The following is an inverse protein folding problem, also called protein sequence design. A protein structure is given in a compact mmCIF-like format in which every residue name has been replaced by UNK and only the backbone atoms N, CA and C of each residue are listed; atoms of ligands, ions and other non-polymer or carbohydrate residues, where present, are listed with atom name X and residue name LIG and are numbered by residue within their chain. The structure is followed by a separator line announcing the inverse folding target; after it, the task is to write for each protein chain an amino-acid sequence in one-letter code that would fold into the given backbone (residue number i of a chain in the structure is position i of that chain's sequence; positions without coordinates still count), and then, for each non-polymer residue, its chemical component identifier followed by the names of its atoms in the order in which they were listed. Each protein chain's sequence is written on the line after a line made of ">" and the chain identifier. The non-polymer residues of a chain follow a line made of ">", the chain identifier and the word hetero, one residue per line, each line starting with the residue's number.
data_IF_976702079162
#
_entry.id   IF_976702079162
#
_cell.length_a   1.000
_cell.length_b   1.000
_cell.length_c   1.000
_cell.angle_alpha   90.00
_cell.angle_beta   90.00
_cell.angle_gamma   90.00
#
_symmetry.space_group_name_H-M   'P 1'
#
loop_
_entity.id
_entity.type
_entity.pdbx_description
1 polymer ?
#
# COMPACT_ATOMS: atom_id res chain seq x y z
N UNK A 1 12.64 43.67 55.47
CA UNK A 1 13.30 44.65 56.13
C UNK A 1 14.12 45.48 55.16
N UNK A 2 14.69 46.58 54.92
CA UNK A 2 14.75 47.81 54.43
C UNK A 2 16.75 47.65 54.26
N UNK A 3 17.55 47.33 53.16
CA UNK A 3 19.41 48.05 53.90
C UNK A 3 19.51 48.12 51.80
N UNK A 4 19.95 49.41 51.97
CA UNK A 4 20.73 50.46 51.84
C UNK A 4 21.32 50.13 50.90
N UNK A 5 22.06 50.66 49.50
CA UNK A 5 23.48 50.75 48.75
C UNK A 5 24.22 51.11 49.07
N UNK A 6 25.45 50.77 48.66
CA UNK A 6 26.05 51.92 48.22
C UNK A 6 26.67 51.87 46.94
N UNK A 7 27.91 52.82 46.29
CA UNK A 7 28.19 53.38 45.18
C UNK A 7 29.26 52.60 44.63
N UNK A 8 29.62 52.74 43.52
CA UNK A 8 31.15 53.54 43.13
C UNK A 8 31.94 52.15 42.49
N UNK A 9 32.44 52.13 41.12
CA UNK A 9 33.47 52.44 40.79
C UNK A 9 34.07 51.82 39.09
N UNK A 10 34.30 52.84 38.11
CA UNK A 10 34.99 53.22 36.81
C UNK A 10 36.06 51.80 37.35
N UNK A 11 36.80 51.29 36.00
CA UNK A 11 36.97 51.76 34.79
C UNK A 11 37.06 50.44 33.97
N UNK A 12 37.21 51.01 32.70
CA UNK A 12 38.01 49.83 31.65
C UNK A 12 37.78 48.47 30.80
N UNK A 13 36.96 48.47 29.41
CA UNK A 13 37.44 47.65 28.01
C UNK A 13 37.53 46.38 28.26
N UNK A 14 37.48 45.24 27.48
CA UNK A 14 36.38 45.63 25.87
C UNK A 14 36.25 43.96 25.99
N UNK A 15 35.04 43.87 25.11
CA UNK A 15 34.90 43.84 24.10
C UNK A 15 33.44 43.50 23.59
N UNK A 16 33.09 44.32 22.18
CA UNK A 16 31.77 44.14 21.95
C UNK A 16 31.76 42.74 20.77
N UNK A 17 30.25 41.78 20.97
CA UNK A 17 29.42 41.39 20.18
C UNK A 17 28.71 42.41 18.48
N UNK A 18 29.04 42.02 17.42
CA UNK A 18 28.34 42.93 16.30
C UNK A 18 26.85 42.43 16.33
N UNK A 19 26.46 43.09 16.36
CA UNK A 19 24.41 42.57 16.44
C UNK A 19 23.35 43.78 16.65
N UNK A 20 23.79 45.07 16.32
CA UNK A 20 23.13 46.00 16.94
C UNK A 20 23.71 47.20 15.91
N UNK A 21 24.28 46.62 14.91
CA UNK A 21 25.17 48.21 13.64
C UNK A 21 24.23 48.40 12.24
N UNK A 22 22.92 47.12 11.96
CA UNK A 22 22.21 46.72 11.07
C UNK A 22 20.49 46.92 10.93
N UNK A 23 20.01 47.87 12.17
CA UNK A 23 18.93 48.33 12.39
C UNK A 23 18.64 49.98 12.19
N UNK A 24 19.75 50.79 12.01
CA UNK A 24 19.97 51.82 12.11
C UNK A 24 20.18 52.63 11.07
N UNK A 25 20.17 52.06 10.05
CA UNK A 25 20.76 52.56 8.41
C UNK A 25 19.82 52.25 7.54
N UNK A 26 18.57 52.44 8.24
CA UNK A 26 17.17 52.06 7.14
C UNK A 26 15.98 53.48 7.12
N UNK A 27 16.52 54.36 7.68
CA UNK A 27 15.97 55.85 7.90
C UNK A 27 16.34 57.05 7.23
N UNK A 28 16.89 56.83 6.33
CA UNK A 28 17.18 58.13 5.57
C UNK A 28 18.30 57.70 4.27
N UNK A 29 16.73 57.85 3.17
CA UNK A 29 17.51 58.56 2.17
C UNK A 29 16.41 58.57 0.81
N UNK A 30 16.27 59.95 0.16
CA UNK A 30 14.89 60.48 -0.67
C UNK A 30 14.17 59.42 -1.56
N UNK A 31 12.99 59.30 -1.83
CA UNK A 31 11.99 59.15 -2.94
C UNK A 31 11.79 60.25 -3.69
N UNK A 32 12.75 59.79 -5.40
CA UNK A 32 12.71 60.66 -6.56
C UNK A 32 12.52 59.69 -7.20
N UNK A 33 12.13 59.57 -8.40
CA UNK A 33 12.23 58.41 -9.77
C UNK A 33 11.28 57.72 -9.54
N UNK A 34 9.86 57.80 -9.29
CA UNK A 34 8.46 57.05 -10.11
C UNK A 34 7.76 57.37 -10.97
N UNK A 35 8.08 58.92 -11.25
CA UNK A 35 6.85 59.92 -12.12
C UNK A 35 7.35 60.06 -13.49
N UNK A 36 8.46 59.59 -14.01
CA UNK A 36 8.76 59.78 -15.46
C UNK A 36 8.04 59.27 -16.69
N UNK A 37 8.22 57.60 -16.25
CA UNK A 37 8.04 56.95 -17.39
C UNK A 37 6.70 56.72 -17.92
N UNK A 38 5.44 57.14 -16.82
CA UNK A 38 4.24 57.24 -16.95
C UNK A 38 3.99 58.28 -18.11
N UNK A 39 4.44 59.46 -18.30
CA UNK A 39 4.17 60.41 -19.04
C UNK A 39 4.57 60.57 -20.45
N UNK A 40 5.84 59.16 -20.90
CA UNK A 40 6.28 59.43 -22.40
C UNK A 40 5.32 58.17 -22.84
N UNK A 41 4.73 57.65 -22.27
CA UNK A 41 3.66 56.52 -23.12
C UNK A 41 2.59 56.87 -23.67
N UNK A 42 1.80 58.07 -23.03
CA UNK A 42 0.68 58.69 -23.08
C UNK A 42 0.55 59.79 -24.59
N UNK A 43 1.83 60.13 -24.92
CA UNK A 43 2.09 61.05 -26.12
C UNK A 43 2.19 59.92 -27.78
N UNK A 44 2.74 58.89 -27.66
CA UNK A 44 2.62 58.02 -28.90
C UNK A 44 1.08 57.98 -29.48
N UNK A 45 -0.05 57.68 -28.35
CA UNK A 45 -1.39 57.23 -29.08
C UNK A 45 -2.15 58.36 -29.75
N UNK A 46 -1.77 59.09 -30.44
CA UNK A 46 -2.36 60.43 -31.06
C UNK A 46 -1.63 60.54 -32.41
N UNK A 47 -1.66 59.87 -33.49
CA UNK A 47 -1.53 60.71 -35.12
C UNK A 47 -2.78 59.86 -35.89
N UNK A 48 -3.38 61.32 -36.08
CA UNK A 48 -4.38 61.35 -36.94
C UNK A 48 -4.09 60.52 -38.69
N UNK A 49 -5.40 60.00 -39.26
CA UNK A 49 -5.05 59.22 -40.25
C UNK A 49 -5.11 60.61 -41.27
N UNK A 50 -4.07 60.33 -41.96
CA UNK A 50 -4.46 61.06 -44.02
C UNK A 50 -5.12 60.33 -44.57
N UNK A 51 -6.43 60.89 -45.06
CA UNK A 51 -7.00 60.54 -46.16
C UNK A 51 -6.09 59.74 -47.48
N UNK A 52 -6.40 58.83 -48.33
CA UNK A 52 -5.55 58.76 -49.63
C UNK A 52 -6.81 57.75 -50.29
N UNK A 53 -7.08 58.16 -51.16
CA UNK A 53 -8.22 57.54 -52.17
C UNK A 53 -7.97 56.04 -53.08
N UNK A 54 -9.03 55.74 -52.37
CA UNK A 54 -8.91 53.69 -52.90
C UNK A 54 -9.08 54.15 -54.46
N UNK A 55 -7.98 53.17 -54.89
CA UNK A 55 -7.78 52.83 -56.65
C UNK A 55 -8.04 51.29 -56.51
N UNK A 56 -8.92 50.91 -57.23
CA UNK A 56 -9.74 49.52 -57.52
C UNK A 56 -8.47 48.55 -57.97
N UNK A 57 -8.36 47.08 -57.24
CA UNK A 57 -7.42 46.24 -57.46
C UNK A 57 -7.99 44.77 -57.57
N UNK A 58 -7.95 44.15 -58.39
CA UNK A 58 -8.51 42.86 -58.62
C UNK A 58 -8.84 42.20 -57.52
N UNK A 59 -9.72 41.10 -56.56
CA UNK A 59 -9.53 40.03 -55.82
C UNK A 59 -9.05 38.80 -55.90
N UNK A 60 -7.96 38.74 -55.35
CA UNK A 60 -7.42 37.45 -55.42
C UNK A 60 -5.76 37.46 -55.32
N UNK A 61 -5.01 38.97 -54.66
CA UNK A 61 -3.93 39.18 -54.43
C UNK A 61 -3.33 39.04 -52.85
N UNK A 62 -4.55 39.09 -52.01
CA UNK A 62 -4.22 38.63 -50.73
C UNK A 62 -4.13 37.05 -50.03
N UNK A 63 -4.51 36.34 -51.12
CA UNK A 63 -4.53 35.03 -50.23
C UNK A 63 -3.24 34.53 -50.56
N UNK A 64 -2.68 35.10 -51.89
CA UNK A 64 -1.15 34.71 -51.79
C UNK A 64 0.06 34.93 -50.75
N UNK A 65 -0.21 36.43 -50.04
CA UNK A 65 0.41 36.99 -49.13
C UNK A 65 0.44 36.08 -48.11
N UNK A 66 -0.76 35.55 -47.16
CA UNK A 66 -1.08 35.07 -46.15
C UNK A 66 -0.22 33.89 -46.34
N UNK A 67 -0.55 33.12 -47.20
CA UNK A 67 0.45 32.05 -47.58
C UNK A 67 1.62 32.10 -47.58
N UNK A 68 2.53 33.02 -48.06
CA UNK A 68 3.91 33.88 -48.08
C UNK A 68 4.03 34.19 -46.35
N UNK A 69 3.49 34.73 -45.87
CA UNK A 69 3.91 35.06 -44.57
C UNK A 69 3.31 34.07 -43.85
N UNK A 70 2.59 32.60 -43.62
CA UNK A 70 2.57 31.68 -42.93
C UNK A 70 3.58 30.95 -43.19
N UNK A 71 4.27 30.86 -44.49
CA UNK A 71 5.29 29.97 -44.65
C UNK A 71 6.84 30.73 -43.73
N UNK A 72 6.64 32.08 -43.92
CA UNK A 72 7.74 32.70 -43.93
C UNK A 72 7.88 33.02 -42.17
N UNK A 73 6.86 32.72 -41.32
CA UNK A 73 6.34 32.64 -40.14
C UNK A 73 6.89 31.20 -39.60
N UNK A 74 6.44 30.57 -40.53
CA UNK A 74 6.58 29.14 -39.76
C UNK A 74 8.27 28.87 -40.49
N UNK A 75 8.94 29.06 -41.04
CA UNK A 75 10.43 28.69 -41.41
C UNK A 75 11.04 29.85 -40.33
N UNK A 76 10.86 31.04 -39.80
CA UNK A 76 11.46 32.15 -39.09
C UNK A 76 11.26 30.73 -37.42
N UNK A 77 10.25 29.83 -37.35
CA UNK A 77 9.94 29.45 -35.96
C UNK A 77 10.51 28.27 -35.85
N UNK A 78 10.57 27.32 -37.05
CA UNK A 78 11.67 26.67 -37.54
C UNK A 78 13.21 26.90 -36.92
N UNK A 79 13.48 27.97 -37.62
CA UNK A 79 14.95 28.26 -37.15
C UNK A 79 15.09 28.86 -36.16
N UNK A 80 13.95 29.57 -34.89
CA UNK A 80 13.89 29.62 -33.58
C UNK A 80 14.14 28.52 -32.63
N UNK A 81 13.33 27.09 -33.36
CA UNK A 81 13.30 26.13 -32.14
C UNK A 81 15.19 25.35 -32.57
N UNK A 82 15.43 25.77 -34.18
CA UNK A 82 17.03 24.73 -34.39
C UNK A 82 17.68 26.40 -33.54
N UNK A 83 17.75 27.48 -33.29
CA UNK A 83 18.69 27.81 -32.43
C UNK A 83 18.89 28.12 -30.68
N UNK A 84 16.96 27.81 -30.64
CA UNK A 84 16.98 27.34 -29.15
C UNK A 84 17.53 25.66 -28.90
N UNK A 85 17.61 25.23 -30.19
CA UNK A 85 18.51 23.63 -29.56
C UNK A 85 19.94 23.84 -30.03
N UNK A 86 20.19 24.68 -30.76
CA UNK A 86 21.54 24.94 -30.95
C UNK A 86 22.49 26.14 -29.84
N UNK A 87 21.82 26.42 -29.01
CA UNK A 87 22.57 27.48 -27.88
C UNK A 87 22.17 27.03 -26.93
N UNK A 88 21.85 25.63 -26.30
CA UNK A 88 22.27 24.81 -25.43
C UNK A 88 24.05 24.60 -25.52
N UNK A 89 24.67 25.13 -24.64
CA UNK A 89 26.01 24.89 -24.26
C UNK A 89 26.37 23.17 -24.32
N UNK A 90 26.90 22.53 -25.19
CA UNK A 90 27.21 21.22 -24.22
C UNK A 90 28.65 21.67 -23.95
N UNK A 91 28.73 22.21 -22.50
CA UNK A 91 29.46 22.11 -21.17
C UNK A 91 29.14 21.03 -20.21
N UNK A 92 30.12 19.68 -20.07
CA UNK A 92 29.45 19.04 -18.96
C UNK A 92 29.53 19.48 -17.33
N UNK A 93 29.27 20.51 -17.39
CA UNK A 93 29.62 21.10 -16.12
C UNK A 93 28.97 22.44 -15.52
N UNK A 94 27.06 22.34 -15.71
CA UNK A 94 26.55 23.23 -15.35
C UNK A 94 24.66 22.09 -15.52
N UNK A 95 24.82 20.84 -15.11
CA UNK A 95 23.76 19.92 -14.76
C UNK A 95 22.97 20.12 -13.37
N UNK A 96 23.56 21.16 -12.40
CA UNK A 96 22.95 21.69 -11.36
C UNK A 96 22.60 22.92 -10.92
N UNK A 97 21.25 23.15 -11.98
CA UNK A 97 20.73 23.99 -11.65
C UNK A 97 19.52 24.36 -12.65
N UNK A 98 18.64 23.33 -12.66
CA UNK A 98 17.13 23.27 -12.62
C UNK A 98 16.83 22.25 -12.37
N UNK A 99 16.46 21.70 -11.46
CA UNK A 99 15.43 20.65 -10.61
C UNK A 99 16.10 20.88 -9.33
N UNK A 100 14.73 21.99 -9.03
CA UNK A 100 14.87 21.83 -7.39
C UNK A 100 13.22 20.88 -8.07
N UNK A 101 13.20 19.85 -7.89
CA UNK A 101 12.79 18.65 -7.84
C UNK A 101 13.32 18.59 -6.26
N UNK A 102 12.24 18.05 -5.19
CA UNK A 102 12.95 17.68 -4.10
C UNK A 102 13.05 16.16 -4.66
N UNK A 103 14.88 15.82 -4.90
CA UNK A 103 15.14 14.65 -4.82
C UNK A 103 13.74 14.20 -3.37
N UNK A 104 13.52 13.24 -3.58
CA UNK A 104 13.15 12.37 -2.82
C UNK A 104 13.96 11.30 -1.73
N UNK A 105 14.78 12.17 -1.23
CA UNK A 105 15.72 11.59 -0.28
C UNK A 105 15.37 10.38 0.84
N UNK A 106 14.81 9.35 -0.06
CA UNK A 106 13.94 8.32 0.44
C UNK A 106 14.78 7.92 2.21
N UNK A 107 14.28 8.26 2.81
CA UNK A 107 14.77 7.41 4.38
C UNK A 107 14.84 5.90 4.53
N UNK A 108 16.83 5.46 4.28
CA UNK A 108 17.03 4.31 4.45
C UNK A 108 16.07 3.39 5.43
N UNK A 109 16.03 3.64 6.57
CA UNK A 109 15.24 3.45 7.77
C UNK A 109 13.87 3.48 8.20
N UNK A 110 12.92 4.24 6.36
CA UNK A 110 11.70 4.04 6.69
C UNK A 110 11.44 2.78 5.42
N UNK A 111 12.32 1.90 5.39
CA UNK A 111 12.28 0.79 4.40
C UNK A 111 12.06 -0.33 4.81
N UNK A 112 11.28 -1.42 3.73
CA UNK A 112 11.21 -2.72 4.26
C UNK A 112 11.89 -3.50 4.95
N UNK A 113 13.56 -2.68 4.88
CA UNK A 113 14.97 -3.68 4.87
C UNK A 113 15.38 -3.41 6.32
N UNK A 114 14.84 -2.45 6.78
CA UNK A 114 15.01 -1.13 7.70
C UNK A 114 13.74 -2.02 9.10
N UNK A 115 12.51 -2.29 8.39
CA UNK A 115 11.44 -2.48 9.67
C UNK A 115 12.02 -4.59 9.54
N UNK A 116 12.69 -5.16 8.93
CA UNK A 116 13.10 -6.47 9.05
C UNK A 116 14.65 -6.46 9.97
N UNK A 117 15.49 -5.45 9.99
CA UNK A 117 16.11 -5.10 10.99
C UNK A 117 15.59 -5.26 12.54
N UNK A 118 14.85 -4.04 12.32
CA UNK A 118 14.00 -3.87 13.45
C UNK A 118 13.49 -5.52 14.34
N UNK A 119 12.42 -6.29 13.34
CA UNK A 119 12.02 -7.10 13.43
C UNK A 119 13.06 -8.35 14.36
N UNK A 120 13.91 -8.56 13.63
CA UNK A 120 15.53 -9.43 14.00
C UNK A 120 15.80 -8.71 15.38
N UNK A 121 16.26 -7.45 15.91
CA UNK A 121 16.72 -6.94 16.78
C UNK A 121 15.75 -7.32 17.71
N UNK A 122 13.73 -7.13 17.43
CA UNK A 122 13.11 -7.45 18.49
C UNK A 122 13.24 -9.13 18.69
N UNK A 123 13.38 -9.79 18.07
CA UNK A 123 13.55 -10.94 18.18
C UNK A 123 14.58 -11.75 19.22
N UNK A 124 15.52 -10.81 19.49
CA UNK A 124 17.01 -11.34 19.92
C UNK A 124 16.75 -10.35 21.36
N UNK A 125 15.28 -8.92 21.66
CA UNK A 125 15.82 -8.57 22.70
C UNK A 125 14.62 -8.44 23.59
N UNK A 126 13.57 -9.97 22.83
CA UNK A 126 12.63 -10.29 23.69
C UNK A 126 13.13 -11.98 24.26
N UNK A 127 14.07 -12.33 23.75
CA UNK A 127 14.54 -13.73 24.19
C UNK A 127 15.24 -13.85 25.26
N UNK A 128 15.16 -14.16 26.56
CA UNK A 128 16.09 -14.22 27.31
C UNK A 128 15.93 -14.72 28.73
N UNK A 129 16.96 -15.49 29.42
CA UNK A 129 16.93 -16.39 30.26
C UNK A 129 17.97 -15.98 31.49
N UNK A 130 17.13 -16.27 32.60
CA UNK A 130 18.04 -15.53 34.39
C UNK A 130 19.59 -16.85 33.86
N UNK A 131 20.82 -16.37 34.47
CA UNK A 131 22.04 -16.42 34.91
C UNK A 131 22.64 -15.30 34.16
N UNK A 132 23.97 -16.11 34.35
CA UNK A 132 24.95 -15.26 33.68
C UNK A 132 25.62 -15.34 32.41
N UNK A 133 25.59 -17.00 32.20
CA UNK A 133 25.57 -17.65 31.16
C UNK A 133 24.68 -16.85 30.00
N UNK A 134 23.72 -16.83 30.27
CA UNK A 134 22.45 -16.73 29.45
C UNK A 134 22.66 -14.74 28.79
N UNK A 135 23.03 -14.38 30.36
CA UNK A 135 23.34 -13.28 30.06
C UNK A 135 24.29 -12.20 29.39
N UNK A 136 25.53 -13.15 29.03
CA UNK A 136 26.37 -13.19 27.94
C UNK A 136 25.90 -13.25 26.43
N UNK A 137 25.55 -14.39 26.49
CA UNK A 137 24.89 -14.72 25.20
C UNK A 137 23.61 -14.01 24.85
N UNK A 138 23.32 -13.42 25.25
CA UNK A 138 22.08 -12.28 24.62
C UNK A 138 23.05 -11.37 24.57
N UNK A 139 24.04 -10.59 25.87
CA UNK A 139 24.85 -9.74 25.03
C UNK A 139 25.68 -9.70 23.59
N UNK A 140 26.20 -10.89 23.58
CA UNK A 140 26.62 -11.07 22.25
C UNK A 140 25.77 -11.23 20.68
N UNK A 141 24.50 -11.77 21.30
CA UNK A 141 23.46 -11.77 20.45
C UNK A 141 22.68 -9.95 19.86
N UNK A 142 22.80 -9.03 20.48
CA UNK A 142 22.31 -7.97 20.50
C UNK A 142 23.87 -7.17 20.10
N UNK A 143 25.09 -7.35 20.50
CA UNK A 143 26.04 -6.64 20.29
C UNK A 143 26.05 -5.86 17.94
N UNK A 144 25.91 -6.73 17.01
CA UNK A 144 25.61 -6.49 16.16
C UNK A 144 24.33 -5.80 15.61
N UNK A 145 23.59 -4.95 16.43
CA UNK A 145 22.31 -4.57 16.70
C UNK A 145 22.80 -2.50 17.33
N UNK A 146 23.32 -3.01 18.23
CA UNK A 146 23.46 -2.11 18.87
C UNK A 146 24.43 -0.96 18.51
N UNK A 147 24.21 0.56 18.10
CA UNK A 147 25.25 1.17 18.21
C UNK A 147 26.22 1.38 19.53
N UNK A 148 27.38 1.67 18.90
CA UNK A 148 28.85 2.07 20.33
C UNK A 148 27.95 2.75 21.04
N UNK A 149 28.90 2.30 22.47
CA UNK A 149 28.37 3.35 23.10
C UNK A 149 26.77 2.54 24.18
N UNK A 150 25.47 2.30 23.29
CA UNK A 150 24.85 1.88 24.05
C UNK A 150 24.78 0.46 25.50
N UNK A 151 23.92 0.25 26.22
CA UNK A 151 23.56 -0.96 26.71
C UNK A 151 23.92 -2.05 26.15
N UNK A 152 24.76 -2.66 26.75
CA UNK A 152 24.78 -3.93 25.58
C UNK A 152 23.66 -5.13 25.87
N UNK A 153 22.69 -4.78 27.10
CA UNK A 153 21.52 -5.57 27.48
C UNK A 153 20.51 -4.67 27.01
N UNK A 154 20.86 -3.64 25.87
CA UNK A 154 19.58 -2.89 25.62
C UNK A 154 18.78 -2.64 26.86
N UNK A 155 18.68 -2.21 28.03
CA UNK A 155 18.17 -1.54 28.93
C UNK A 155 17.59 -2.87 29.59
N UNK A 156 17.90 -4.18 29.69
CA UNK A 156 17.51 -5.45 30.49
C UNK A 156 18.20 -5.12 31.43
N UNK A 157 17.60 -4.80 32.75
CA UNK A 157 18.27 -5.30 34.02
C UNK A 157 18.26 -6.40 34.16
N UNK A 158 19.62 -7.33 34.32
CA UNK A 158 19.49 -8.98 34.35
C UNK A 158 19.75 -9.38 35.83
N UNK A 159 20.16 -8.57 36.64
CA UNK A 159 20.05 -8.41 38.40
C UNK A 159 18.95 -8.83 39.29
N UNK A 160 18.36 -10.18 39.19
CA UNK A 160 17.64 -10.40 39.73
C UNK A 160 16.47 -11.05 38.81
N UNK A 161 16.78 -11.19 37.60
CA UNK A 161 15.74 -11.87 36.67
C UNK A 161 15.66 -12.75 36.66
N UNK A 162 14.04 -13.42 37.13
CA UNK A 162 13.64 -14.56 37.77
C UNK A 162 13.06 -15.59 36.68
N UNK A 163 12.24 -14.41 34.90
CA UNK A 163 11.36 -15.32 34.09
C UNK A 163 12.55 -15.32 32.86
N UNK A 164 11.59 -16.52 31.94
CA UNK A 164 12.19 -15.83 30.50
C UNK A 164 11.44 -15.72 29.33
N UNK A 165 12.04 -15.63 28.53
CA UNK A 165 11.08 -14.86 27.67
C UNK A 165 11.52 -15.71 26.18
N UNK A 166 10.82 -16.16 25.04
CA UNK A 166 10.97 -16.51 23.96
C UNK A 166 9.81 -15.76 23.10
N UNK A 167 10.44 -14.89 21.68
CA UNK A 167 9.99 -14.62 20.85
C UNK A 167 9.40 -15.67 20.44
N UNK A 168 7.94 -15.40 19.77
CA UNK A 168 6.61 -15.27 19.19
C UNK A 168 7.30 -14.99 17.29
N UNK A 169 6.39 -13.58 17.35
CA UNK A 169 6.52 -12.81 16.34
C UNK A 169 6.64 -11.40 16.58
N UNK A 170 6.53 -10.54 15.62
CA UNK A 170 6.44 -9.11 15.51
C UNK A 170 5.81 -8.79 14.59
N UNK A 171 4.39 -7.50 14.56
CA UNK A 171 3.89 -6.97 13.66
C UNK A 171 4.07 -5.72 13.38
N UNK A 172 4.50 -5.41 12.45
CA UNK A 172 4.68 -3.08 12.13
C UNK A 172 3.02 -2.92 12.28
N UNK A 173 3.23 -1.86 13.17
CA UNK A 173 2.18 -0.95 13.48
C UNK A 173 2.11 0.60 13.07
N UNK A 174 3.17 1.31 13.09
CA UNK A 174 4.23 2.58 12.75
C UNK A 174 5.96 2.46 12.24
N UNK A 175 5.64 3.50 11.26
CA UNK A 175 7.04 3.91 11.05
C UNK A 175 7.04 5.83 10.99
N UNK A 176 7.82 6.38 11.59
CA UNK A 176 8.01 7.52 12.07
C UNK A 176 9.17 8.04 11.79
N UNK A 177 8.96 8.47 10.81
CA UNK A 177 10.43 9.27 10.51
C UNK A 177 10.89 9.92 11.27
N UNK A 178 12.51 9.82 11.65
CA UNK A 178 13.16 11.04 13.17
C UNK A 178 14.61 11.74 12.05
N UNK A 179 14.27 12.06 10.62
CA UNK A 179 15.46 13.08 10.13
C UNK A 179 15.80 12.00 8.87
N UNK A 180 16.90 12.15 7.93
CA UNK A 180 17.52 11.71 6.65
C UNK A 180 17.66 10.27 6.71
N UNK A 181 17.74 9.79 7.99
CA UNK A 181 19.28 8.66 7.90
C UNK A 181 18.31 7.54 9.44
N UNK A 182 17.20 8.26 9.82
CA UNK A 182 16.81 7.30 11.33
C UNK A 182 14.89 7.63 11.29
N UNK A 183 14.55 6.47 11.48
CA UNK A 183 13.22 6.30 11.86
C UNK A 183 12.78 5.64 13.38
N UNK A 184 11.64 5.90 13.86
CA UNK A 184 11.24 4.71 14.63
C UNK A 184 9.78 3.76 14.38
N UNK A 185 10.46 2.35 14.34
CA UNK A 185 9.84 1.66 13.74
C UNK A 185 8.99 1.19 15.45
N UNK A 186 7.69 0.90 15.12
CA UNK A 186 6.57 0.59 16.31
C UNK A 186 6.38 -0.82 15.92
N UNK A 187 6.27 -1.67 16.50
CA UNK A 187 5.91 -3.08 16.50
C UNK A 187 5.47 -3.80 17.83
N UNK A 188 4.48 -4.49 17.24
CA UNK A 188 3.33 -5.21 18.72
C UNK A 188 4.29 -6.42 18.50
N UNK A 189 4.64 -6.93 19.95
CA UNK A 189 5.57 -7.99 19.76
C UNK A 189 5.06 -8.77 20.78
N UNK A 190 4.91 -9.92 20.14
CA UNK A 190 4.06 -11.43 21.32
C UNK A 190 5.29 -12.31 21.17
N UNK A 191 5.01 -12.51 22.58
CA UNK A 191 6.35 -13.23 23.02
C UNK A 191 5.75 -14.50 24.47
N UNK A 192 5.87 -15.50 24.51
CA UNK A 192 6.03 -16.36 25.75
C UNK A 192 6.71 -16.53 26.98
N UNK A 193 6.24 -15.23 28.05
CA UNK A 193 6.87 -15.58 29.17
C UNK A 193 6.90 -16.48 29.68
N UNK A 194 8.16 -17.19 30.43
CA UNK A 194 7.98 -18.28 31.40
C UNK A 194 8.15 -17.67 33.06
N UNK A 195 6.99 -17.57 33.77
CA UNK A 195 7.12 -17.31 34.82
C UNK A 195 7.19 -18.70 35.82
N UNK A 196 8.43 -18.19 37.00
CA UNK A 196 9.03 -19.20 37.90
C UNK A 196 7.85 -19.68 38.59
N UNK A 197 7.46 -21.02 39.16
CA UNK A 197 6.86 -21.40 39.89
C UNK A 197 8.05 -22.53 40.30
N UNK A 198 7.97 -22.72 41.77
CA UNK A 198 8.90 -23.39 42.60
C UNK A 198 7.64 -24.81 42.61
N UNK A 199 8.25 -26.35 42.60
CA UNK A 199 7.78 -27.40 42.36
C UNK A 199 8.88 -28.41 43.24
N UNK A 200 8.18 -29.14 44.23
CA UNK A 200 9.07 -30.11 44.85
C UNK A 200 9.10 -31.08 44.10
N UNK A 201 10.03 -31.63 43.98
CA UNK A 201 10.35 -33.06 43.69
C UNK A 201 10.87 -33.70 44.17
N UNK A 202 9.93 -35.11 44.08
CA UNK A 202 9.88 -36.85 44.98
C UNK A 202 11.33 -36.89 45.06
N UNK A 203 11.63 -37.65 46.37
CA UNK A 203 13.01 -38.41 46.03
C UNK A 203 13.29 -39.22 45.17
N UNK A 204 14.35 -38.92 44.34
CA UNK A 204 14.77 -39.89 43.27
C UNK A 204 14.49 -41.50 44.30
N UNK A 205 14.13 -42.26 43.42
CA UNK A 205 14.21 -43.84 43.48
C UNK A 205 15.61 -43.87 43.71
N UNK A 206 16.86 -44.73 44.98
CA UNK A 206 17.81 -45.18 44.48
C UNK A 206 18.03 -46.26 43.35
N UNK A 207 19.17 -46.10 42.66
CA UNK A 207 19.79 -46.93 41.76
C UNK A 207 19.10 -48.32 42.26
N UNK A 208 18.35 -49.34 41.36
CA UNK A 208 18.05 -50.60 41.70
C UNK A 208 19.62 -51.44 41.26
N UNK A 209 19.64 -51.99 42.36
CA UNK A 209 21.23 -52.61 42.41
C UNK A 209 21.09 -53.60 41.18
N UNK A 210 22.60 -53.63 40.11
CA UNK A 210 23.05 -54.52 39.77
C UNK A 210 23.60 -55.67 40.33
N UNK A 211 23.10 -56.79 39.92
CA UNK A 211 23.64 -57.94 40.33
C UNK A 211 24.98 -58.32 40.56
N UNK A 212 25.57 -58.79 42.08
CA UNK A 212 26.82 -59.02 41.99
C UNK A 212 26.83 -60.52 42.93
N UNK A 213 26.52 -61.94 42.46
CA UNK A 213 26.56 -62.86 42.95
C UNK A 213 28.13 -63.20 42.89
N UNK A 214 28.19 -63.89 44.12
CA UNK A 214 29.39 -64.97 44.52
C UNK A 214 30.20 -64.52 45.51
N UNK A 215 29.77 -65.11 46.56
CA UNK A 215 30.84 -66.10 47.42
C UNK A 215 31.63 -65.60 48.47
N UNK A 216 31.25 -65.96 49.98
CA UNK A 216 32.47 -66.05 50.51
C UNK A 216 32.53 -66.11 52.23
N UNK A 217 31.72 -66.23 53.37
CA UNK A 217 32.04 -66.74 54.54
C UNK A 217 32.13 -65.52 55.76
N UNK A 218 31.61 -65.25 56.66
CA UNK A 218 31.38 -65.08 57.84
C UNK A 218 32.47 -64.18 58.60
N UNK A 219 31.95 -63.33 59.34
CA UNK A 219 32.15 -62.91 60.80
C UNK A 219 31.85 -61.52 61.32
N UNK A 220 30.95 -61.95 62.22
CA UNK A 220 30.57 -60.41 63.50
C UNK A 220 31.42 -59.44 63.27
N UNK A 221 30.31 -58.65 62.96
CA UNK A 221 30.58 -56.93 63.49
C UNK A 221 29.18 -56.29 63.24
N UNK A 222 28.85 -55.56 64.43
CA UNK A 222 27.56 -54.37 64.21
C UNK A 222 27.75 -53.64 62.59
N UNK A 223 26.75 -54.47 61.80
CA UNK A 223 26.30 -53.34 60.92
C UNK A 223 25.18 -52.02 61.95
N UNK A 224 25.41 -50.94 61.06
CA UNK A 224 23.74 -50.20 61.80
C UNK A 224 22.73 -50.50 60.84
N UNK A 225 21.35 -50.57 61.01
CA UNK A 225 20.60 -50.25 59.87
C UNK A 225 21.13 -48.84 58.75
N UNK A 226 20.19 -49.72 57.45
CA UNK A 226 20.39 -49.50 56.53
C UNK A 226 19.80 -47.68 57.14
N UNK A 227 20.28 -46.83 57.33
CA UNK A 227 19.98 -45.42 57.23
C UNK A 227 19.12 -45.45 55.62
N UNK A 228 17.87 -45.24 56.19
CA UNK A 228 17.16 -44.65 55.11
C UNK A 228 16.69 -43.19 54.53
N UNK A 229 18.39 -42.79 54.11
CA UNK A 229 18.48 -41.49 53.94
C UNK A 229 17.68 -41.54 52.98
N UNK A 230 16.22 -40.92 52.82
CA UNK A 230 15.41 -40.58 52.34
C UNK A 230 15.59 -38.83 52.12
N UNK A 231 16.42 -38.88 50.81
CA UNK A 231 16.63 -37.42 50.84
C UNK A 231 15.42 -36.56 50.23
N UNK A 232 16.33 -35.41 51.12
CA UNK A 232 15.34 -34.19 51.16
C UNK A 232 14.48 -33.92 49.88
N UNK A 233 13.07 -33.58 49.31
CA UNK A 233 12.18 -33.40 48.18
C UNK A 233 13.35 -32.44 47.48
N UNK A 234 13.68 -32.44 46.81
CA UNK A 234 14.64 -31.09 45.97
C UNK A 234 13.56 -30.05 44.96
N UNK A 235 14.03 -29.21 45.93
CA UNK A 235 13.05 -27.53 45.20
C UNK A 235 13.73 -27.06 43.69
N UNK A 236 12.66 -27.66 42.46
CA UNK A 236 13.41 -27.33 41.13
C UNK A 236 11.95 -26.10 41.01
N UNK A 237 12.72 -24.92 40.41
CA UNK A 237 12.02 -24.04 39.64
C UNK A 237 11.75 -24.91 37.72
N UNK A 238 10.38 -24.44 37.64
CA UNK A 238 9.75 -25.04 36.94
C UNK A 238 9.07 -23.28 35.86
N UNK A 239 8.80 -23.59 34.73
CA UNK A 239 8.77 -22.06 34.06
C UNK A 239 7.29 -22.45 33.67
N UNK A 240 6.01 -21.67 33.89
CA UNK A 240 4.62 -21.74 33.65
C UNK A 240 5.01 -20.66 31.93
N UNK A 241 4.17 -20.99 31.09
CA UNK A 241 4.65 -20.07 29.84
C UNK A 241 3.36 -19.42 30.02
N UNK A 242 3.27 -18.07 30.02
CA UNK A 242 2.26 -16.93 29.33
C UNK A 242 2.52 -15.76 28.18
N UNK A 243 1.36 -16.44 27.09
CA UNK A 243 1.54 -15.90 26.14
C UNK A 243 1.13 -13.82 26.15
N UNK A 244 2.10 -13.26 26.00
CA UNK A 244 2.18 -11.42 26.23
C UNK A 244 2.67 -10.67 25.14
N UNK A 245 1.94 -9.62 24.51
CA UNK A 245 2.18 -8.56 23.60
C UNK A 245 2.55 -7.43 24.20
N UNK A 246 3.64 -6.59 23.62
CA UNK A 246 3.68 -5.00 23.59
C UNK A 246 3.98 -4.50 22.55
N UNK A 247 3.92 -2.80 22.65
CA UNK A 247 4.09 -2.29 21.37
C UNK A 247 5.72 -2.01 22.13
N UNK A 248 6.30 -1.92 20.82
CA UNK A 248 7.54 -1.74 20.73
C UNK A 248 8.64 -1.06 19.81
N UNK A 249 8.99 0.31 20.46
CA UNK A 249 8.95 1.02 19.63
C UNK A 249 10.90 0.79 19.51
N UNK A 250 11.42 0.49 17.96
CA UNK A 250 12.77 0.39 17.35
C UNK A 250 13.35 1.67 16.81
N UNK A 251 14.09 2.56 17.73
CA UNK A 251 15.45 3.54 16.82
C UNK A 251 15.91 3.09 16.24
N UNK A 252 16.03 3.19 14.70
CA UNK A 252 16.81 2.36 13.61
C UNK A 252 17.43 3.85 12.75
N UNK A 253 18.62 3.28 12.74
CA UNK A 253 19.19 4.36 11.51
C UNK A 253 20.43 3.94 10.70
N UNK A 254 20.57 4.41 9.84
CA UNK A 254 21.52 4.00 8.94
C UNK A 254 22.48 4.71 8.68
N UNK A 255 23.96 4.18 8.60
CA UNK A 255 25.18 4.62 8.53
C UNK A 255 26.01 3.92 7.50
N UNK A 256 25.69 3.88 6.27
CA UNK A 256 26.39 2.62 5.64
C UNK A 256 26.00 1.24 5.62
N UNK A 257 25.66 0.93 6.89
CA UNK A 257 24.51 -0.46 7.54
C UNK A 257 23.70 0.34 8.87
N UNK A 258 22.75 -0.83 8.78
CA UNK A 258 21.50 -0.42 9.84
C UNK A 258 22.11 -0.12 11.22
N UNK A 259 21.45 0.11 12.52
CA UNK A 259 21.99 -0.01 13.42
C UNK A 259 20.65 0.32 14.30
N UNK A 260 21.05 -0.04 15.70
CA UNK A 260 19.92 0.74 17.00
C UNK A 260 20.70 1.46 17.69
N UNK A 261 20.18 3.30 17.22
CA UNK A 261 20.81 4.56 17.62
C UNK A 261 20.61 4.72 19.03
N UNK A 262 19.14 3.98 19.40
CA UNK A 262 18.94 4.83 21.12
C UNK A 262 18.61 3.22 21.71
N UNK A 263 18.43 3.53 22.97
CA UNK A 263 17.50 2.19 23.92
C UNK A 263 16.24 2.52 23.51
N UNK A 264 15.48 1.31 22.89
CA UNK A 264 14.31 0.73 22.61
C UNK A 264 13.31 1.20 24.02
N UNK A 265 11.77 2.00 23.47
CA UNK A 265 11.10 1.89 24.37
C UNK A 265 9.77 1.19 24.41
N UNK A 266 8.71 1.24 24.82
CA UNK A 266 7.22 0.66 25.35
C UNK A 266 6.75 1.62 25.20
N UNK A 267 5.31 1.60 24.23
CA UNK A 267 4.08 2.28 24.13
C UNK A 267 2.41 1.45 23.99
N UNK A 268 2.04 2.38 23.46
CA UNK A 268 0.73 1.57 23.83
C UNK A 268 0.20 1.98 21.87
N UNK A 269 -0.80 1.27 21.47
CA UNK A 269 -1.83 1.76 19.71
C UNK A 269 -2.55 1.44 20.54
N UNK A 270 -4.03 1.73 20.33
CA UNK A 270 -5.04 1.42 20.13
C UNK A 270 -5.09 0.23 18.89
N UNK A 271 -5.78 -0.80 19.26
CA UNK A 271 -5.95 -1.78 18.41
C UNK A 271 -7.33 -2.12 17.79
N UNK A 272 -8.31 -0.78 17.67
CA UNK A 272 -9.03 -0.60 17.15
C UNK A 272 -9.23 -0.19 16.12
N UNK A 273 -9.61 -0.26 14.79
CA UNK A 273 -9.39 0.52 13.51
C UNK A 273 -11.01 1.37 13.78
N UNK A 274 -10.40 2.98 13.24
CA UNK A 274 -11.41 3.73 13.45
C UNK A 274 -11.94 3.92 11.67
N UNK A 275 -11.20 3.07 10.74
CA UNK A 275 -11.98 3.20 9.40
C UNK A 275 -13.54 3.00 9.39
N UNK A 276 -14.34 3.59 8.88
CA UNK A 276 -15.82 3.29 8.45
C UNK A 276 -15.83 2.24 7.17
N UNK A 277 -17.00 1.54 7.46
CA UNK A 277 -17.06 0.82 6.02
C UNK A 277 -17.45 1.34 5.09
N UNK A 278 -16.96 1.17 3.63
CA UNK A 278 -17.55 1.68 2.43
C UNK A 278 -18.80 1.37 1.69
N UNK A 279 -19.98 2.32 1.56
CA UNK A 279 -20.82 2.21 1.01
C UNK A 279 -20.86 1.79 -0.42
N UNK A 280 -21.32 1.01 -0.37
CA UNK A 280 -21.25 -0.10 -1.41
C UNK A 280 -22.23 -0.08 -2.87
N UNK A 281 -23.80 0.82 -2.06
CA UNK A 281 -24.52 1.72 -3.06
C UNK A 281 -23.85 3.33 -3.35
N UNK A 282 -22.89 3.84 -2.99
CA UNK A 282 -23.18 5.43 -3.23
C UNK A 282 -23.29 5.15 -4.69
N UNK A 283 -23.97 6.30 -4.97
CA UNK A 283 -23.80 6.83 -6.29
C UNK A 283 -24.37 5.89 -7.17
N UNK A 284 -25.19 4.55 -7.15
CA UNK A 284 -25.83 3.85 -7.66
C UNK A 284 -27.08 4.39 -7.67
N UNK A 285 -27.87 4.17 -8.96
CA UNK A 285 -29.39 4.10 -8.81
C UNK A 285 -29.99 2.57 -9.26
N UNK A 286 -31.09 2.58 -8.68
CA UNK A 286 -31.65 1.00 -8.15
C UNK A 286 -32.76 0.95 -9.82
N UNK A 287 -32.56 -0.38 -10.05
CA UNK A 287 -32.79 -0.88 -11.64
C UNK A 287 -34.32 -0.45 -10.97
N UNK A 288 -35.31 0.33 -12.18
CA UNK A 288 -36.55 -0.25 -12.55
C UNK A 288 -37.11 -1.23 -13.21
N UNK A 289 -36.45 -1.99 -13.19
CA UNK A 289 -36.52 -3.54 -14.43
C UNK A 289 -38.35 -4.76 -13.56
N UNK A 290 -38.78 -5.07 -14.32
CA UNK A 290 -39.99 -6.05 -13.90
C UNK A 290 -39.36 -7.07 -13.00
N UNK A 291 -40.38 -8.04 -12.31
CA UNK A 291 -40.04 -8.49 -11.66
C UNK A 291 -39.44 -10.11 -12.59
N UNK A 292 -39.76 -10.16 -13.84
CA UNK A 292 -39.43 -11.41 -14.30
C UNK A 292 -37.68 -10.99 -14.48
N UNK A 293 -37.27 -10.04 -14.95
CA UNK A 293 -35.89 -9.55 -15.00
C UNK A 293 -34.71 -9.66 -13.56
N UNK A 294 -35.87 -9.39 -12.74
CA UNK A 294 -34.62 -9.56 -11.63
C UNK A 294 -34.66 -10.65 -11.11
N UNK A 295 -35.80 -11.78 -11.44
CA UNK A 295 -35.77 -13.32 -11.25
C UNK A 295 -34.90 -13.36 -11.75
N UNK A 296 -34.50 -13.54 -13.35
CA UNK A 296 -33.75 -14.12 -14.25
C UNK A 296 -32.21 -13.83 -13.42
N UNK A 297 -32.09 -12.41 -12.96
CA UNK A 297 -30.85 -12.29 -12.95
C UNK A 297 -30.41 -12.59 -11.46
N UNK A 298 -31.40 -13.42 -10.39
CA UNK A 298 -31.29 -13.96 -9.36
C UNK A 298 -31.23 -15.74 -9.65
N UNK A 299 -31.67 -16.22 -10.78
CA UNK A 299 -31.07 -17.58 -11.21
C UNK A 299 -30.26 -17.56 -11.91
N UNK A 300 -29.34 -16.65 -12.61
CA UNK A 300 -28.50 -16.53 -13.25
C UNK A 300 -27.06 -16.48 -12.49
N UNK A 301 -27.71 -15.77 -11.56
CA UNK A 301 -26.09 -15.29 -10.22
C UNK A 301 -26.31 -16.98 -9.20
N UNK A 302 -27.36 -17.64 -9.59
CA UNK A 302 -27.05 -18.94 -8.72
C UNK A 302 -26.14 -20.06 -9.33
N UNK A 303 -26.76 -19.75 -10.92
CA UNK A 303 -25.82 -20.99 -12.22
C UNK A 303 -24.09 -20.32 -11.87
N UNK A 304 -24.17 -19.40 -12.19
CA UNK A 304 -22.60 -18.36 -12.36
C UNK A 304 -22.52 -18.50 -11.15
N UNK A 305 -22.63 -18.87 -9.52
CA UNK A 305 -21.79 -18.68 -8.57
C UNK A 305 -21.52 -20.47 -8.28
N UNK A 306 -22.51 -21.09 -8.88
CA UNK A 306 -22.18 -22.92 -8.63
C UNK A 306 -21.09 -22.80 -9.53
N UNK A 307 -20.74 -22.91 -10.96
CA UNK A 307 -20.06 -22.42 -11.95
C UNK A 307 -18.54 -22.15 -11.38
N UNK A 308 -18.67 -20.79 -10.95
CA UNK A 308 -17.55 -20.16 -10.28
C UNK A 308 -17.08 -20.50 -9.01
N UNK A 309 -17.64 -21.28 -8.73
CA UNK A 309 -16.97 -21.99 -6.98
C UNK A 309 -16.29 -23.41 -7.70
N UNK A 310 -16.97 -24.63 -8.13
CA UNK A 310 -16.66 -25.59 -8.70
C UNK A 310 -15.80 -26.06 -10.45
N UNK A 311 -16.22 -25.33 -11.23
CA UNK A 311 -15.69 -25.06 -12.64
C UNK A 311 -14.41 -24.67 -13.11
N UNK A 312 -13.75 -25.44 -13.69
CA UNK A 312 -12.71 -24.84 -14.79
C UNK A 312 -13.04 -23.85 -15.57
N UNK A 313 -11.55 -22.54 -16.08
CA UNK A 313 -11.96 -22.06 -16.48
C UNK A 313 -12.46 -22.23 -17.90
N UNK A 314 -12.31 -22.98 -18.55
CA UNK A 314 -13.07 -23.34 -19.95
C UNK A 314 -14.29 -23.38 -19.98
N UNK A 315 -14.93 -23.57 -18.94
CA UNK A 315 -16.74 -23.90 -18.42
C UNK A 315 -17.02 -22.74 -17.71
N UNK A 316 -15.99 -21.89 -16.88
CA UNK A 316 -16.42 -20.54 -16.43
C UNK A 316 -16.78 -19.58 -17.20
N UNK A 317 -15.86 -19.38 -18.29
CA UNK A 317 -15.23 -18.74 -19.66
C UNK A 317 -16.93 -18.27 -20.26
N UNK A 318 -17.96 -19.49 -20.12
CA UNK A 318 -19.40 -19.13 -20.50
C UNK A 318 -20.26 -18.25 -20.02
N UNK A 319 -19.84 -17.87 -18.64
CA UNK A 319 -20.78 -17.46 -17.77
C UNK A 319 -19.39 -15.71 -17.02
N UNK A 320 -18.73 -16.09 -17.05
CA UNK A 320 -17.55 -14.68 -16.72
C UNK A 320 -16.58 -14.68 -18.26
N UNK A 321 -16.24 -13.24 -18.52
CA UNK A 321 -15.78 -12.85 -19.19
C UNK A 321 -14.59 -11.68 -19.16
N UNK A 322 -14.67 -11.08 -17.57
CA UNK A 322 -13.47 -10.69 -16.40
C UNK A 322 -12.13 -11.74 -16.86
N UNK A 323 -10.92 -10.64 -16.89
CA UNK A 323 -9.75 -11.20 -17.17
C UNK A 323 -9.22 -11.52 -15.80
N UNK A 324 -9.45 -10.72 -14.86
CA UNK A 324 -8.64 -11.02 -13.43
C UNK A 324 -9.01 -12.36 -12.59
N UNK A 325 -10.88 -12.97 -12.90
CA UNK A 325 -11.21 -13.83 -12.60
C UNK A 325 -11.64 -14.92 -13.14
N UNK A 326 -10.51 -15.38 -14.16
CA UNK A 326 -11.29 -16.50 -14.89
C UNK A 326 -10.96 -18.04 -14.34
N UNK A 327 -9.92 -17.81 -13.25
CA UNK A 327 -9.91 -19.31 -12.42
C UNK A 327 -11.56 -19.88 -11.50
N UNK A 328 -11.80 -18.79 -11.11
CA UNK A 328 -13.14 -18.85 -10.18
C UNK A 328 -12.40 -19.41 -8.62
N UNK A 329 -12.73 -20.32 -7.76
CA UNK A 329 -12.42 -20.67 -6.72
C UNK A 329 -11.62 -22.22 -6.80
N UNK A 330 -11.90 -22.57 -8.23
CA UNK A 330 -11.69 -23.92 -8.57
C UNK A 330 -11.96 -24.78 -7.62
N UNK A 331 -13.27 -25.21 -6.90
CA UNK A 331 -13.13 -26.11 -6.25
C UNK A 331 -12.80 -26.06 -4.55
N UNK A 332 -12.04 -25.23 -4.31
CA UNK A 332 -11.58 -24.27 -2.86
C UNK A 332 -12.64 -24.51 -2.00
N UNK A 333 -14.00 -23.71 -2.53
CA UNK A 333 -14.80 -23.74 -2.03
C UNK A 333 -16.36 -24.47 -2.39
N UNK A 334 -17.78 -24.84 -1.64
CA UNK A 334 -18.54 -25.02 -2.11
C UNK A 334 -19.48 -24.06 -2.24
N UNK A 335 -20.16 -23.75 -3.46
CA UNK A 335 -20.91 -22.74 -3.58
C UNK A 335 -23.04 -23.30 -2.74
N UNK A 336 -22.97 -22.16 -1.39
CA UNK A 336 -24.20 -22.98 -0.90
C UNK A 336 -25.42 -22.19 -1.23
N UNK A 337 -26.01 -20.83 -1.69
CA UNK A 337 -26.50 -20.09 -2.00
C UNK A 337 -26.05 -18.46 -2.03
N UNK A 338 -27.15 -17.74 -3.05
CA UNK A 338 -27.51 -16.52 -2.86
C UNK A 338 -28.01 -15.57 -1.82
N UNK A 339 -27.75 -14.71 -1.17
CA UNK A 339 -28.27 -14.66 0.13
C UNK A 339 -28.72 -13.39 0.20
N UNK A 340 -27.96 -12.59 -0.53
CA UNK A 340 -28.75 -10.97 -1.31
C UNK A 340 -28.73 -10.82 -2.25
N UNK A 341 -29.21 -9.91 -2.74
CA UNK A 341 -29.53 -9.28 -4.55
C UNK A 341 -29.98 -8.00 -4.41
N UNK A 342 -29.20 -7.09 -5.02
CA UNK A 342 -29.89 -5.60 -4.99
C UNK A 342 -28.68 -5.22 -6.36
N UNK A 343 -29.93 -4.95 -7.26
CA UNK A 343 -29.97 -4.44 -8.73
C UNK A 343 -29.88 -3.12 -9.02
N UNK A 344 -28.67 -2.66 -9.97
CA UNK A 344 -28.53 -0.81 -10.25
C UNK A 344 -28.55 -1.58 -11.60
N UNK A 345 -29.07 0.34 -11.65
CA UNK A 345 -29.00 0.49 -12.89
C UNK A 345 -26.81 0.97 -13.59
N UNK A 346 -26.75 0.38 -15.08
CA UNK A 346 -25.30 0.26 -15.48
C UNK A 346 -25.22 2.01 -15.98
N UNK A 347 -24.62 3.13 -15.57
CA UNK A 347 -24.15 4.03 -16.62
C UNK A 347 -24.03 3.67 -18.26
N UNK A 348 -23.66 2.75 -18.70
CA UNK A 348 -23.60 2.62 -19.51
C UNK A 348 -24.23 1.54 -20.66
N UNK A 349 -25.31 2.14 -20.65
CA UNK A 349 -26.60 2.07 -21.79
C UNK A 349 -26.25 2.01 -23.33
N UNK A 350 -25.69 1.46 -23.91
CA UNK A 350 -25.01 1.51 -25.63
C UNK A 350 -26.11 1.21 -25.81
N UNK A 351 -27.40 1.87 -26.36
CA UNK A 351 -28.41 2.18 -27.39
C UNK A 351 -27.07 2.08 -28.85
N UNK A 352 -27.13 1.15 -29.76
CA UNK A 352 -26.13 1.92 -31.27
C UNK A 352 -27.09 2.66 -31.70
N UNK A 353 -27.84 3.73 -32.50
CA UNK A 353 -28.28 4.06 -33.06
C UNK A 353 -27.86 3.36 -34.51
N UNK A 354 -29.71 2.91 -35.39
CA UNK A 354 -29.10 2.53 -36.57
C UNK A 354 -28.74 3.69 -37.24
N UNK A 355 -27.64 3.51 -38.23
CA UNK A 355 -27.48 5.11 -39.01
C UNK A 355 -26.13 3.91 -40.57
N UNK A 356 -26.79 4.35 -41.48
CA UNK A 356 -26.95 4.04 -42.80
C UNK A 356 -26.25 3.39 -43.68
N UNK A 357 -26.96 2.63 -44.51
CA UNK A 357 -26.76 1.53 -45.77
C UNK A 357 -26.23 2.51 -46.14
N UNK A 358 -24.91 1.99 -47.40
CA UNK A 358 -24.55 2.24 -48.70
C UNK A 358 -25.17 1.94 -49.44
N UNK A 359 -25.92 2.93 -50.30
CA UNK A 359 -25.68 2.39 -52.08
C UNK A 359 -24.47 2.55 -53.05
N UNK A 360 -24.95 1.08 -53.94
CA UNK A 360 -24.01 1.15 -55.14
C UNK A 360 -22.41 1.62 -55.65
N UNK A 361 -21.87 0.60 -55.68
CA UNK A 361 -21.09 1.00 -57.23
C UNK A 361 -21.07 -0.28 -57.76
N UNK A 362 -21.51 -0.63 -59.28
CA UNK A 362 -20.91 -2.07 -59.92
C UNK A 362 -19.85 -1.98 -60.55
N UNK A 363 -19.44 -3.25 -60.61
CA UNK A 363 -18.15 -3.67 -61.99
C UNK A 363 -17.73 -4.61 -62.10
N UNK A 364 -18.98 -5.14 -62.87
CA UNK A 364 -18.79 -6.69 -63.76
C UNK A 364 -17.74 -7.59 -64.14
N UNK A 365 -18.14 -8.61 -64.74
CA UNK A 365 -17.26 -9.57 -65.40
C UNK A 365 -17.44 -11.14 -65.11
N UNK A 366 -18.71 -12.25 -65.91
CA UNK A 366 -18.11 -13.07 -66.56
C UNK A 366 -17.70 -14.31 -65.80
N UNK A 367 -18.10 -15.49 -66.19
CA UNK A 367 -19.67 -16.19 -66.88
C UNK A 367 -19.24 -18.12 -66.19
N UNK A 368 -20.13 -18.73 -66.20
CA UNK A 368 -21.00 -19.55 -67.18
C UNK A 368 -21.78 -20.68 -66.70
N UNK A 369 -22.94 -21.40 -67.70
CA UNK A 369 -23.95 -21.45 -67.14
C UNK A 369 -24.16 -23.13 -67.00
N UNK A 370 -25.58 -24.08 -66.16
CA UNK A 370 -25.99 -25.04 -66.50
C UNK A 370 -27.31 -25.00 -66.34
N UNK A 371 -28.25 -25.25 -66.85
CA UNK A 371 -29.68 -25.31 -66.61
C UNK A 371 -30.19 -26.33 -66.03
N UNK A 372 -31.27 -26.60 -65.62
CA UNK A 372 -33.00 -26.56 -66.08
C UNK A 372 -33.69 -27.09 -64.94
N UNK A 373 -34.92 -25.52 -65.01
CA UNK A 373 -36.33 -26.48 -64.63
C UNK A 373 -36.92 -25.93 -62.94
N UNK A 374 -38.42 -25.77 -63.02
CA UNK A 374 -39.18 -24.94 -62.04
C UNK A 374 -40.27 -26.21 -62.11
N UNK A 375 -41.58 -25.81 -61.20
CA UNK A 375 -41.75 -24.37 -60.23
C UNK A 375 -42.75 -25.10 -59.33
N UNK A 376 -42.65 -24.48 -57.74
CA UNK A 376 -43.89 -24.38 -57.39
C UNK A 376 -43.99 -23.07 -56.11
N UNK A 377 -44.62 -22.28 -55.93
CA UNK A 377 -45.26 -21.68 -54.53
C UNK A 377 -44.76 -21.91 -53.02
N UNK A 378 -44.97 -21.43 -52.02
CA UNK A 378 -45.06 -20.22 -51.87
C UNK A 378 -46.32 -19.32 -50.27
N UNK A 379 -44.74 -19.48 -49.73
CA UNK A 379 -45.41 -18.66 -48.31
C UNK A 379 -43.88 -18.23 -47.56
N UNK A 380 -43.81 -16.40 -47.82
CA UNK A 380 -43.19 -16.22 -47.08
C UNK A 380 -44.16 -15.25 -45.83
N UNK A 381 -44.11 -15.60 -44.55
CA UNK A 381 -44.37 -15.16 -43.79
C UNK A 381 -42.95 -14.16 -42.43
N UNK A 382 -43.14 -13.20 -42.74
CA UNK A 382 -41.74 -11.93 -42.13
C UNK A 382 -41.92 -11.79 -41.04
N UNK A 383 -40.36 -12.02 -40.54
CA UNK A 383 -39.90 -12.18 -39.38
C UNK A 383 -39.45 -11.22 -39.08
N UNK A 384 -39.82 -10.00 -38.27
CA UNK A 384 -39.57 -8.75 -37.54
C UNK A 384 -37.95 -9.33 -36.50
N UNK A 385 -36.88 -8.74 -37.39
CA UNK A 385 -35.76 -8.94 -36.87
C UNK A 385 -35.78 -7.97 -35.87
N UNK A 386 -35.94 -8.23 -34.25
CA UNK A 386 -35.56 -7.34 -33.68
C UNK A 386 -34.39 -7.55 -33.17
N UNK A 387 -34.31 -6.44 -33.12
CA UNK A 387 -32.67 -5.49 -32.81
C UNK A 387 -32.05 -6.26 -31.76
N UNK A 388 -31.08 -6.74 -31.13
CA UNK A 388 -30.83 -6.97 -29.77
C UNK A 388 -30.52 -6.23 -28.80
N UNK A 389 -31.41 -6.02 -28.14
CA UNK A 389 -31.29 -4.38 -27.04
C UNK A 389 -29.82 -5.41 -25.93
N UNK A 390 -28.89 -4.96 -25.99
CA UNK A 390 -27.61 -5.57 -24.83
C UNK A 390 -27.83 -4.33 -23.70
N UNK A 391 -28.08 -5.18 -22.32
CA UNK A 391 -28.70 -4.30 -21.10
C UNK A 391 -27.48 -4.74 -20.37
N UNK A 392 -27.04 -4.14 -19.00
CA UNK A 392 -26.03 -4.27 -18.20
C UNK A 392 -26.61 -3.59 -16.71
N UNK A 393 -26.28 -4.43 -15.96
CA UNK A 393 -26.54 -3.73 -14.36
C UNK A 393 -25.46 -3.95 -13.79
N UNK A 394 -24.99 -3.32 -12.57
CA UNK A 394 -24.78 -3.28 -11.85
C UNK A 394 -25.22 -4.16 -10.17
N UNK A 395 -24.85 -5.54 -10.33
CA UNK A 395 -25.47 -6.07 -9.01
C UNK A 395 -24.81 -6.18 -7.88
N UNK A 396 -25.15 -6.06 -6.83
CA UNK A 396 -24.35 -6.13 -5.80
C UNK A 396 -25.07 -7.55 -4.84
N UNK A 397 -24.54 -8.76 -4.76
CA UNK A 397 -25.08 -9.85 -3.92
C UNK A 397 -23.84 -10.24 -3.05
N UNK A 398 -24.60 -11.10 -2.06
CA UNK A 398 -24.18 -11.69 -1.14
C UNK A 398 -24.41 -13.36 -0.93
N UNK A 399 -23.00 -14.16 -1.28
CA UNK A 399 -22.80 -15.41 -1.34
C UNK A 399 -22.55 -16.09 -0.41
N UNK A 400 -22.73 -17.03 0.16
CA UNK A 400 -22.54 -17.94 1.12
C UNK A 400 -21.75 -19.22 0.37
N UNK A 401 -20.73 -19.45 0.88
CA UNK A 401 -19.93 -20.62 0.38
C UNK A 401 -19.39 -21.72 1.85
N UNK A 402 -19.49 -22.87 1.38
CA UNK A 402 -19.21 -23.58 2.50
C UNK A 402 -17.83 -24.70 2.41
N UNK A 403 -16.77 -24.47 3.79
CA UNK A 403 -15.36 -25.14 3.20
C UNK A 403 -15.93 -26.29 3.11
N UNK A 404 -14.80 -26.84 2.25
CA UNK A 404 -15.07 -28.44 2.04
C UNK A 404 -14.86 -29.63 3.08
N UNK A 405 -13.31 -28.86 4.15
CA UNK A 405 -12.97 -29.55 4.95
C UNK A 405 -13.82 -29.42 6.27
N UNK A 406 -13.76 -28.37 6.33
CA UNK A 406 -14.20 -27.74 8.19
C UNK A 406 -15.65 -27.85 8.04
N UNK A 407 -16.63 -27.93 7.10
CA UNK A 407 -17.97 -27.46 6.93
C UNK A 407 -18.16 -26.10 7.10
N UNK A 408 -17.04 -24.93 7.74
CA UNK A 408 -17.25 -23.50 8.12
C UNK A 408 -18.31 -23.10 6.46
N UNK A 409 -19.05 -22.04 7.30
CA UNK A 409 -19.86 -21.04 6.11
C UNK A 409 -19.35 -19.82 5.71
N UNK A 410 -19.31 -19.16 5.25
CA UNK A 410 -18.83 -17.93 4.91
C UNK A 410 -19.49 -17.13 3.84
N UNK A 411 -19.68 -16.39 4.51
CA UNK A 411 -20.83 -15.24 3.67
C UNK A 411 -19.85 -13.93 2.81
N UNK A 412 -19.67 -14.07 1.65
CA UNK A 412 -18.87 -12.60 0.79
C UNK A 412 -19.88 -11.78 -0.36
N UNK A 413 -19.38 -10.86 -0.14
CA UNK A 413 -20.13 -9.83 -1.21
C UNK A 413 -19.38 -9.56 -1.96
N UNK A 414 -20.12 -9.62 -3.25
CA UNK A 414 -19.60 -9.19 -4.60
C UNK A 414 -20.47 -8.27 -5.77
N UNK A 415 -19.65 -6.98 -5.94
CA UNK A 415 -20.05 -6.02 -7.05
C UNK A 415 -19.60 -6.90 -8.64
N UNK A 416 -20.63 -7.29 -9.36
CA UNK A 416 -21.10 -8.33 -10.50
C UNK A 416 -20.96 -6.37 -11.59
N UNK A 417 -20.71 -6.62 -12.79
CA UNK A 417 -21.78 -6.28 -13.91
C UNK A 417 -21.76 -7.33 -14.77
N UNK A 418 -23.22 -7.46 -14.66
CA UNK A 418 -23.72 -8.35 -15.60
C UNK A 418 -24.91 -7.68 -16.79
N UNK A 419 -24.19 -8.25 -17.97
CA UNK A 419 -24.07 -7.89 -19.21
C UNK A 419 -25.13 -9.09 -19.80
N UNK A 420 -26.75 -8.86 -19.92
CA UNK A 420 -27.16 -9.66 -21.07
C UNK A 420 -26.99 -9.10 -22.36
N UNK A 421 -26.59 -10.82 -23.09
CA UNK A 421 -26.32 -10.29 -24.30
C UNK A 421 -27.07 -11.78 -24.82
N UNK A 422 -27.92 -11.51 -25.90
CA UNK A 422 -28.73 -12.63 -26.93
C UNK A 422 -29.13 -13.87 -26.02
N UNK A 423 -29.66 -13.17 -25.28
CA UNK A 423 -30.81 -13.61 -23.99
C UNK A 423 -30.20 -14.25 -23.05
N UNK A 424 -28.59 -14.42 -23.17
CA UNK A 424 -27.83 -15.00 -21.68
C UNK A 424 -27.14 -13.77 -20.74
N UNK A 425 -27.16 -13.97 -19.92
CA UNK A 425 -26.67 -13.41 -19.16
C UNK A 425 -25.34 -13.64 -18.78
N UNK A 426 -24.42 -12.39 -18.44
CA UNK A 426 -22.79 -13.04 -18.53
C UNK A 426 -22.38 -11.93 -17.95
N UNK A 427 -21.30 -12.12 -16.98
CA UNK A 427 -20.72 -11.80 -15.59
C UNK A 427 -19.41 -10.84 -16.52
N UNK A 428 -19.40 -9.40 -16.88
CA UNK A 428 -18.22 -8.81 -17.62
C UNK A 428 -16.85 -8.52 -16.76
N UNK A 429 -17.30 -8.01 -15.33
CA UNK A 429 -16.57 -7.22 -14.47
C UNK A 429 -16.93 -7.69 -13.42
N UNK A 430 -16.00 -7.72 -12.08
CA UNK A 430 -16.75 -8.62 -10.78
C UNK A 430 -15.16 -7.50 -9.76
N UNK A 431 -16.03 -7.11 -8.87
CA UNK A 431 -15.46 -5.78 -7.63
C UNK A 431 -14.50 -4.77 -8.09
N UNK A 432 -15.22 -4.30 -9.24
CA UNK A 432 -14.80 -3.16 -10.01
C UNK A 432 -15.01 -2.44 -9.27
N UNK A 433 -13.92 -1.20 -8.53
CA UNK A 433 -14.56 0.25 -8.32
C UNK A 433 -15.62 0.79 -8.91
#
# INVERSE_FOLDING_TARGET
>A
MRWIQPAFLRERSSSMPKSLAKLKAASDAPQREKGAILRQFKSWMRKEKPEKRRAYRPRGYMTRKIGAAAFWLAFAFMFLVVFFSAIQPNDPADAQTRNEGAELTLNPATTTTAVQYAENFAKEYFTWKPGDEATQDRKKRLTPFLAKGLDPQAGLQTSGLKTTSTFLKAEIKHIKEMGPNRAYVTLEVFYKLGLPKEVEQPPASPPSGTDAANGGTAQDGQTPPPENTAQPPTKTIQYEPKEVSKFFVVPVGYDKNYGIYDLPKFTYIDRQTTMEADDRAKGLRAADEPYEIKENIRNFLTTFFSSFAADPKDKLGYLLSDPEHQNGLNGALHFVSVTSTEIYQSGESQTKPADAAPKETEANGSQQAGTAASPASGEVTGAATATPVTRTYIVLCSVTYEDPVSKDRFMTNYRLTVTEKEGRYIVTKMDEK
#
